data_IF_425354742741
#
_entry.id   IF_425354742741
#
_cell.length_a   1.000
_cell.length_b   1.000
_cell.length_c   1.000
_cell.angle_alpha   90.00
_cell.angle_beta   90.00
_cell.angle_gamma   90.00
#
_symmetry.space_group_name_H-M   'P 1'
#
loop_
_entity.id
_entity.type
_entity.pdbx_description
1 polymer ?
#
# COMPACT_ATOMS: atom_id res chain seq x y z
N UNK A 1 31.68 -22.14 -7.01
CA UNK A 1 30.92 -21.13 -6.85
C UNK A 1 30.50 -21.01 -5.28
N UNK A 2 31.48 -20.17 -5.27
CA UNK A 2 30.73 -19.74 -3.31
C UNK A 2 29.66 -19.03 -2.88
N UNK A 3 28.95 -19.45 -1.91
CA UNK A 3 28.05 -18.99 -1.50
C UNK A 3 28.31 -17.06 -1.05
N UNK A 4 27.10 -16.32 -1.77
CA UNK A 4 27.04 -15.38 -1.34
C UNK A 4 27.16 -15.64 0.35
N UNK A 5 28.43 -14.47 1.01
CA UNK A 5 28.20 -14.42 2.28
C UNK A 5 26.72 -13.42 2.60
N UNK A 6 26.06 -13.69 4.07
CA UNK A 6 25.05 -12.89 4.62
C UNK A 6 25.98 -12.08 5.48
N UNK A 7 25.84 -10.62 4.65
CA UNK A 7 26.54 -9.03 5.49
C UNK A 7 25.06 -8.88 6.31
N UNK A 8 24.85 -8.96 8.28
CA UNK A 8 23.78 -8.06 8.46
C UNK A 8 23.70 -6.98 8.43
N UNK A 9 22.49 -6.32 7.95
CA UNK A 9 22.47 -4.85 7.62
C UNK A 9 22.08 -4.64 9.32
N UNK A 10 22.83 -3.30 9.72
CA UNK A 10 22.38 -2.68 10.97
C UNK A 10 22.08 -1.23 10.89
N UNK A 11 20.38 -0.75 11.25
CA UNK A 11 19.53 0.12 11.41
C UNK A 11 19.44 0.91 12.75
N UNK A 12 19.84 2.04 12.93
CA UNK A 12 19.82 3.22 14.10
C UNK A 12 19.03 4.14 13.33
N UNK A 13 17.84 4.24 14.88
CA UNK A 13 17.05 5.27 14.71
C UNK A 13 17.62 6.70 15.38
N UNK A 14 18.32 7.83 14.77
CA UNK A 14 19.33 8.37 15.60
C UNK A 14 18.50 9.64 16.36
N UNK A 15 16.83 9.92 15.79
CA UNK A 15 15.92 10.83 16.63
C UNK A 15 14.35 10.73 15.70
N UNK A 16 13.55 10.54 17.09
CA UNK A 16 12.45 10.33 16.66
C UNK A 16 11.43 11.38 17.44
N UNK A 17 10.82 12.52 17.61
CA UNK A 17 10.13 13.76 18.18
C UNK A 17 8.77 14.13 17.45
N UNK A 18 7.60 13.53 18.03
CA UNK A 18 7.23 13.31 19.10
C UNK A 18 6.59 11.77 19.15
N UNK A 19 6.65 10.77 20.38
CA UNK A 19 6.03 9.58 20.29
C UNK A 19 4.74 9.27 19.11
N UNK A 20 3.93 9.12 18.15
CA UNK A 20 2.81 8.86 17.84
C UNK A 20 1.62 8.43 19.18
N UNK A 21 1.14 9.07 19.35
CA UNK A 21 -0.64 8.81 19.86
C UNK A 21 -0.53 7.55 19.72
N UNK A 22 -0.76 6.53 20.68
CA UNK A 22 -1.11 5.02 20.44
C UNK A 22 -0.57 4.53 19.21
N UNK A 23 0.52 3.80 19.61
CA UNK A 23 1.20 2.75 17.92
C UNK A 23 -0.05 2.24 17.03
N UNK A 24 -0.51 2.54 15.80
CA UNK A 24 -1.30 2.28 15.27
C UNK A 24 -1.10 0.83 14.49
N UNK A 25 -1.89 0.09 14.22
CA UNK A 25 -1.50 -1.45 13.93
C UNK A 25 -1.68 -0.83 12.22
N UNK A 26 -1.72 0.41 11.81
CA UNK A 26 -2.12 0.77 10.36
C UNK A 26 -1.88 2.22 10.14
N UNK A 27 -1.09 3.24 9.41
CA UNK A 27 -1.23 4.07 9.31
C UNK A 27 -1.85 4.24 7.66
N UNK A 28 -2.33 5.05 7.34
CA UNK A 28 -3.49 5.78 6.38
C UNK A 28 -3.01 7.49 6.37
N UNK A 29 -2.19 7.27 4.91
CA UNK A 29 -1.69 8.62 4.59
C UNK A 29 -2.17 9.01 3.16
N UNK A 30 -3.20 10.34 3.24
CA UNK A 30 -3.63 10.78 1.64
C UNK A 30 -2.52 11.24 1.08
N UNK A 31 -2.30 11.16 -0.10
CA UNK A 31 -1.35 11.90 -1.29
C UNK A 31 -2.40 12.39 -2.23
N UNK A 32 -1.22 13.56 -3.32
CA UNK A 32 -1.22 13.35 -4.61
C UNK A 32 -0.15 13.52 -5.38
N UNK A 33 -0.09 12.50 -6.44
CA UNK A 33 0.70 12.22 -7.21
C UNK A 33 1.17 13.13 -8.25
N UNK A 34 2.72 13.47 -8.07
CA UNK A 34 2.96 14.65 -8.33
C UNK A 34 3.20 14.62 -10.09
N UNK A 35 3.10 13.75 -10.94
CA UNK A 35 2.66 13.49 -12.08
C UNK A 35 1.98 13.69 -12.50
N UNK A 36 0.67 13.38 -12.33
CA UNK A 36 -0.79 13.28 -12.72
C UNK A 36 -1.39 14.22 -11.51
N UNK A 37 -1.31 14.52 -10.31
CA UNK A 37 -2.66 15.17 -9.38
C UNK A 37 -3.51 14.07 -9.01
N UNK A 38 -3.43 12.91 -9.44
CA UNK A 38 -4.19 11.79 -9.00
C UNK A 38 -3.86 11.51 -7.64
N UNK A 39 -5.13 11.25 -7.43
CA UNK A 39 -5.45 11.17 -5.33
C UNK A 39 -5.39 9.74 -4.97
N UNK A 40 -5.17 9.53 -3.56
CA UNK A 40 -4.65 8.65 -3.05
C UNK A 40 -4.69 8.28 -1.72
N UNK A 41 -4.63 7.34 -1.41
CA UNK A 41 -4.14 6.87 -0.08
C UNK A 41 -3.18 5.75 -0.24
N UNK A 42 -2.08 6.27 0.96
CA UNK A 42 -0.97 5.63 1.24
C UNK A 42 -1.00 5.01 2.66
N UNK A 43 -0.97 3.09 2.84
CA UNK A 43 -1.17 2.57 3.54
C UNK A 43 -0.26 1.83 4.35
N UNK A 44 0.59 2.05 5.54
CA UNK A 44 1.33 1.65 5.55
C UNK A 44 1.40 0.35 7.06
N UNK A 45 1.29 -0.75 7.11
CA UNK A 45 1.42 -2.04 7.91
C UNK A 45 2.22 -1.79 9.22
N UNK A 46 1.93 -2.17 10.49
CA UNK A 46 3.25 -2.18 11.42
C UNK A 46 2.81 -3.41 12.18
N UNK A 47 2.43 -4.19 11.34
CA UNK A 47 1.84 -5.73 12.28
C UNK A 47 2.51 -7.24 11.62
N UNK A 48 2.80 -7.82 12.42
CA UNK A 48 3.44 -9.04 11.67
C UNK A 48 2.10 -10.04 11.29
N UNK A 49 0.92 -9.98 11.20
CA UNK A 49 -0.36 -10.48 10.89
C UNK A 49 -1.16 -9.31 10.06
N UNK A 50 -1.22 -10.67 9.07
CA UNK A 50 -2.17 -10.07 7.64
C UNK A 50 -3.23 -9.28 7.93
N UNK A 51 -3.31 -8.30 7.61
CA UNK A 51 -4.44 -6.85 7.84
C UNK A 51 -5.77 -6.66 6.89
N UNK A 52 -7.18 -6.46 7.42
CA UNK A 52 -8.02 -6.29 6.59
C UNK A 52 -8.40 -5.29 6.57
N UNK A 53 -8.46 -4.41 5.34
CA UNK A 53 -8.78 -3.00 5.54
C UNK A 53 -10.20 -2.52 4.80
N UNK A 54 -10.57 -1.96 5.32
CA UNK A 54 -12.05 -1.16 4.26
C UNK A 54 -11.89 0.40 4.37
N UNK A 55 -11.53 0.70 2.95
CA UNK A 55 -11.44 1.83 2.40
C UNK A 55 -12.85 2.35 1.90
N UNK A 56 -12.72 3.62 2.92
CA UNK A 56 -13.72 4.38 2.57
C UNK A 56 -13.68 5.98 1.77
N UNK A 57 -14.47 5.99 0.62
CA UNK A 57 -14.26 7.64 -0.41
C UNK A 57 -14.31 7.06 -1.63
N UNK A 58 -15.11 8.23 -2.19
CA UNK A 58 -14.74 8.12 -4.19
C UNK A 58 -13.92 8.42 -4.34
N UNK A 59 -13.85 7.23 -5.49
CA UNK A 59 -12.86 6.74 -6.50
C UNK A 59 -11.72 5.77 -5.70
N UNK A 60 -12.15 5.33 -4.26
CA UNK A 60 -11.31 4.15 -3.71
C UNK A 60 -11.97 2.66 -3.84
N UNK A 61 -13.54 2.41 -4.37
CA UNK A 61 -13.46 0.98 -4.37
C UNK A 61 -13.42 0.54 -6.09
N UNK A 62 -12.60 -0.64 -6.31
CA UNK A 62 -12.44 -0.94 -7.66
C UNK A 62 -11.48 -0.32 -7.83
N UNK A 63 -10.90 0.81 -6.69
CA UNK A 63 -9.39 1.42 -6.79
C UNK A 63 -8.40 0.21 -7.37
N UNK A 64 -7.09 0.98 -7.96
CA UNK A 64 -5.96 -0.05 -8.74
C UNK A 64 -5.15 0.34 -7.11
N UNK A 65 -4.70 -0.77 -6.90
CA UNK A 65 -3.05 -0.63 -5.63
C UNK A 65 -1.73 -1.25 -5.92
N UNK A 66 -1.16 -0.86 -5.25
CA UNK A 66 0.33 -1.77 -5.20
C UNK A 66 1.03 -1.71 -4.40
N UNK A 67 0.53 -2.72 -4.00
CA UNK A 67 1.36 -3.95 -2.12
C UNK A 67 2.61 -4.13 -2.91
N UNK A 68 3.54 -3.55 -1.33
CA UNK A 68 4.28 -4.38 -1.17
C UNK A 68 4.24 -5.23 0.34
N UNK A 69 4.12 -6.80 0.18
CA UNK A 69 3.67 -7.11 1.35
C UNK A 69 4.62 -8.75 1.56
N UNK A 70 5.52 -8.95 0.54
CA UNK A 70 5.93 -9.90 0.22
C UNK A 70 5.87 -11.17 -0.19
N UNK A 71 4.37 -10.49 -0.75
CA UNK A 71 3.81 -12.04 -1.62
C UNK A 71 4.00 -12.02 -3.17
N UNK A 72 4.20 -13.25 -3.74
CA UNK A 72 4.16 -13.49 -4.82
C UNK A 72 2.80 -12.69 -5.79
N UNK A 73 1.93 -13.11 -5.58
CA UNK A 73 0.59 -13.30 -6.57
C UNK A 73 -0.47 -12.63 -5.54
N UNK A 74 0.11 -12.11 -4.40
CA UNK A 74 -0.96 -11.86 -3.12
C UNK A 74 -1.55 -12.53 -2.54
N UNK A 75 -0.99 -13.46 -2.33
CA UNK A 75 -2.10 -14.85 -1.48
C UNK A 75 -0.57 -15.37 -0.88
N UNK A 76 0.75 -15.43 -1.45
CA UNK A 76 2.29 -16.63 -1.59
C UNK A 76 2.97 -15.80 -0.89
N UNK A 77 2.91 -15.84 0.12
CA UNK A 77 4.43 -15.08 0.50
C UNK A 77 5.37 -15.87 0.54
N UNK A 78 6.66 -14.94 0.02
CA UNK A 78 7.91 -15.70 -0.45
C UNK A 78 8.80 -15.91 0.92
N UNK A 79 9.80 -16.97 0.52
CA UNK A 79 10.67 -17.63 1.52
C UNK A 79 11.85 -16.41 1.96
N UNK A 80 11.98 -14.80 1.18
CA UNK A 80 12.88 -13.95 0.97
C UNK A 80 11.72 -12.80 0.83
N UNK A 81 10.69 -12.58 1.64
CA UNK A 81 9.91 -11.60 0.99
C UNK A 81 9.82 -9.61 1.26
N UNK A 82 11.59 -9.27 1.95
CA UNK A 82 12.39 -8.43 1.61
C UNK A 82 12.79 -8.31 0.27
N UNK A 83 13.22 -8.89 -0.84
CA UNK A 83 13.31 -9.31 -1.87
C UNK A 83 11.86 -8.84 -3.35
N UNK A 84 10.72 -9.43 -3.07
CA UNK A 84 9.85 -9.35 -3.44
C UNK A 84 9.17 -8.38 -4.17
N UNK A 85 9.28 -8.42 -5.23
CA UNK A 85 8.43 -6.66 -5.94
C UNK A 85 7.25 -6.41 -5.82
N UNK A 86 6.86 -5.30 -5.44
CA UNK A 86 5.11 -4.89 -5.32
C UNK A 86 4.18 -5.59 -6.56
N UNK A 87 3.22 -5.88 -5.74
CA UNK A 87 2.02 -6.71 -6.97
C UNK A 87 0.91 -5.74 -6.92
N UNK A 88 0.54 -6.05 -8.16
CA UNK A 88 -0.87 -4.96 -8.40
C UNK A 88 -1.88 -5.37 -7.87
N UNK A 89 -2.92 -5.11 -7.33
CA UNK A 89 -4.22 -5.58 -7.01
C UNK A 89 -5.20 -4.63 -6.88
N UNK A 90 -6.54 -5.20 -6.72
CA UNK A 90 -7.78 -4.04 -7.03
C UNK A 90 -8.79 -3.89 -5.10
N UNK A 91 -8.88 -3.04 -5.38
CA UNK A 91 -9.68 -2.61 -4.18
C UNK A 91 -11.06 -3.29 -4.69
N UNK A 92 -11.48 -4.11 -3.76
CA UNK A 92 -12.90 -4.65 -3.85
C UNK A 92 -13.95 -3.64 -3.84
N UNK A 93 -15.37 -3.93 -4.46
CA UNK A 93 -16.35 -2.90 -4.91
C UNK A 93 -16.93 -2.68 -3.40
N UNK A 94 -16.42 -3.25 -2.34
CA UNK A 94 -17.01 -2.72 -0.89
C UNK A 94 -15.91 -1.87 -0.39
N UNK A 95 -14.80 -1.51 -1.16
CA UNK A 95 -13.56 -1.00 -0.54
C UNK A 95 -12.65 -1.89 -0.36
N UNK A 96 -12.94 -3.76 0.40
CA UNK A 96 -12.06 -4.16 0.59
C UNK A 96 -10.81 -4.26 0.41
N UNK A 97 -9.25 -3.95 1.01
CA UNK A 97 -8.29 -4.77 0.62
C UNK A 97 -7.59 -5.50 1.80
N UNK A 98 -6.89 -6.51 0.91
CA UNK A 98 -6.50 -7.24 2.04
C UNK A 98 -4.72 -6.70 2.25
N UNK A 99 -3.84 -6.83 3.08
CA UNK A 99 -2.83 -6.50 3.30
C UNK A 99 -2.12 -7.78 4.01
N UNK A 100 -0.79 -8.23 3.42
CA UNK A 100 0.31 -9.44 4.08
C UNK A 100 0.27 -8.43 5.38
N UNK A 101 1.47 -9.42 6.45
CA UNK A 101 2.47 -8.81 6.72
C UNK A 101 3.09 -7.40 6.64
N UNK A 102 3.36 -6.27 7.80
CA UNK A 102 4.40 -5.14 7.01
C UNK A 102 3.96 -4.67 5.62
N UNK A 103 3.13 -4.70 5.41
CA UNK A 103 2.57 -4.44 4.32
C UNK A 103 2.50 -2.73 4.05
N UNK A 104 3.24 -1.91 3.06
CA UNK A 104 2.98 -1.19 2.05
C UNK A 104 2.52 -1.35 1.00
N UNK A 105 1.24 -0.37 0.64
CA UNK A 105 -0.06 -0.24 -0.28
C UNK A 105 -0.07 1.21 -0.84
N UNK A 106 0.25 1.32 -1.94
CA UNK A 106 -0.54 2.60 -2.96
C UNK A 106 -1.90 2.47 -3.49
N UNK A 107 -2.23 2.96 -2.79
CA UNK A 107 -4.51 2.79 -3.84
C UNK A 107 -4.35 4.50 -4.13
N UNK A 108 -4.35 4.34 -5.37
CA UNK A 108 -4.77 5.17 -6.75
C UNK A 108 -6.16 5.32 -6.73
N UNK A 109 -7.18 6.61 -6.05
CA UNK A 109 -8.56 6.37 -6.18
C UNK A 109 -8.78 6.66 -8.16
N UNK A 110 -9.37 5.72 -8.21
CA UNK A 110 -9.76 6.30 -9.41
C UNK A 110 -10.47 7.46 -9.96
N UNK A 111 -9.86 7.94 -11.15
CA UNK A 111 -10.57 9.13 -11.67
C UNK A 111 -12.12 8.98 -11.90
N UNK A 112 -12.93 9.69 -11.30
CA UNK A 112 -13.96 9.54 -12.46
C UNK A 112 -14.21 10.38 -13.01
N UNK A 113 -13.80 9.79 -14.62
CA UNK A 113 -14.26 10.74 -15.51
C UNK A 113 -15.45 11.51 -15.68
N UNK A 114 -15.01 12.36 -15.33
CA UNK A 114 -16.06 13.73 -15.37
C UNK A 114 -16.42 13.68 -16.97
N UNK A 115 -17.32 12.43 -17.43
CA UNK A 115 -18.24 12.65 -18.70
C UNK A 115 -19.32 13.23 -18.54
N UNK A 116 -19.03 14.52 -18.48
CA UNK A 116 -19.91 15.63 -18.26
C UNK A 116 -19.78 17.37 -19.62
N UNK A 117 -19.11 16.86 -20.43
CA UNK A 117 -18.91 17.73 -21.43
C UNK A 117 -18.91 16.71 -22.61
N UNK A 118 -19.27 16.30 -23.46
CA UNK A 118 -19.81 16.22 -25.15
C UNK A 118 -21.40 15.75 -25.38
N UNK A 119 -22.18 15.83 -24.90
CA UNK A 119 -23.80 15.52 -24.54
C UNK A 119 -24.44 16.49 -25.31
N UNK A 120 -24.21 17.50 -24.93
CA UNK A 120 -24.98 18.47 -25.48
C UNK A 120 -23.99 20.13 -25.63
N UNK A 121 -23.76 20.59 -27.40
CA UNK A 121 -23.34 21.19 -27.74
C UNK A 121 -23.44 21.26 -29.42
#
# INVERSE_FOLDING_TARGET
PGCPSYVPYTSEVISAVPAPRAAAPLFALPYIKHTDGARGVLLVSKTSVPTNVTLHGDGLAGASATVLDGSLDGVHVDAEPGFVAPVERIVGPDGFLALGPYAVALVSAGSELVELVEATG
#
